data_IF_818605461587
#
_entry.id   IF_818605461587
#
_cell.length_a   1.000
_cell.length_b   1.000
_cell.length_c   1.000
_cell.angle_alpha   90.00
_cell.angle_beta   90.00
_cell.angle_gamma   90.00
#
_symmetry.space_group_name_H-M   'P 1'
#
loop_
_entity.id
_entity.type
_entity.pdbx_description
1 polymer ?
#
# COMPACT_ATOMS: atom_id res chain seq x y z
N UNK A 1 -27.37 31.87 -16.04
CA UNK A 1 -26.57 30.82 -16.00
C UNK A 1 -25.84 30.59 -15.23
N UNK A 2 -26.38 29.88 -14.38
CA UNK A 2 -26.19 29.21 -12.97
C UNK A 2 -24.67 28.61 -13.17
N UNK A 3 -23.39 29.27 -12.67
CA UNK A 3 -22.11 28.77 -12.22
C UNK A 3 -22.20 27.53 -12.06
N UNK A 4 -21.65 26.29 -12.76
CA UNK A 4 -21.38 24.97 -12.23
C UNK A 4 -20.57 24.93 -11.15
N UNK A 5 -20.77 24.81 -9.67
CA UNK A 5 -20.47 24.73 -8.46
C UNK A 5 -19.61 23.82 -8.22
N UNK A 6 -18.71 23.92 -8.43
CA UNK A 6 -17.37 22.76 -8.79
C UNK A 6 -17.26 21.42 -7.35
N UNK A 7 -18.17 20.34 -8.46
CA UNK A 7 -18.25 19.24 -7.75
C UNK A 7 -16.70 18.51 -7.28
N UNK A 8 -16.44 19.01 -6.25
CA UNK A 8 -15.33 18.17 -5.61
C UNK A 8 -14.71 17.10 -6.15
N UNK A 9 -14.01 17.27 -7.03
CA UNK A 9 -12.91 15.61 -7.77
C UNK A 9 -12.78 15.02 -6.73
N UNK A 10 -12.93 14.01 -6.87
CA UNK A 10 -12.71 12.67 -5.82
C UNK A 10 -10.94 13.17 -5.76
N UNK A 11 -10.71 13.26 -4.47
CA UNK A 11 -9.39 12.76 -4.15
C UNK A 11 -8.64 11.34 -4.19
N UNK A 12 -7.72 11.00 -5.09
CA UNK A 12 -7.10 9.87 -5.51
C UNK A 12 -5.53 9.39 -4.52
N UNK A 13 -5.57 9.12 -3.38
CA UNK A 13 -3.96 8.98 -2.43
C UNK A 13 -3.26 7.98 -2.79
N UNK A 14 -2.30 7.90 -3.68
CA UNK A 14 -1.11 6.36 -3.63
C UNK A 14 -0.51 6.64 -2.65
N UNK A 15 -0.41 5.52 -1.99
CA UNK A 15 0.84 5.24 -1.12
C UNK A 15 1.76 4.20 -1.44
N UNK A 16 3.01 3.85 -1.66
CA UNK A 16 3.58 3.45 -1.83
C UNK A 16 4.50 2.89 -0.42
N UNK A 17 4.28 1.41 -0.72
CA UNK A 17 4.61 0.37 0.80
C UNK A 17 5.66 -0.62 0.19
N UNK A 18 6.68 -0.88 1.11
CA UNK A 18 7.95 -2.21 0.94
C UNK A 18 7.52 -2.86 2.43
N UNK A 19 8.59 -3.58 2.46
CA UNK A 19 9.36 -4.51 3.70
C UNK A 19 9.27 -4.13 4.88
N UNK A 20 9.84 -2.65 4.90
CA UNK A 20 10.38 -1.92 6.00
C UNK A 20 9.32 -1.62 6.78
N UNK A 21 9.97 -1.10 8.31
CA UNK A 21 8.84 -0.48 9.22
C UNK A 21 8.60 0.59 9.07
N UNK A 22 9.77 1.63 8.60
CA UNK A 22 9.71 2.54 8.41
C UNK A 22 8.13 3.07 6.98
N UNK A 23 8.20 2.75 6.55
CA UNK A 23 7.08 2.02 5.62
C UNK A 23 5.63 2.37 5.77
N UNK A 24 5.58 1.49 6.81
CA UNK A 24 4.85 0.87 7.59
C UNK A 24 3.99 2.23 8.76
N UNK A 25 5.03 2.49 9.31
CA UNK A 25 5.51 3.84 10.45
C UNK A 25 4.53 5.11 9.09
N UNK A 26 5.38 5.49 8.30
CA UNK A 26 4.65 6.69 7.09
C UNK A 26 3.10 5.94 6.36
N UNK A 27 3.29 4.90 6.68
CA UNK A 27 1.82 4.76 6.30
C UNK A 27 0.85 5.20 7.18
N UNK A 28 1.31 4.66 8.20
CA UNK A 28 0.35 5.49 9.85
C UNK A 28 0.25 6.56 10.44
N UNK A 29 1.25 7.10 9.42
CA UNK A 29 1.21 8.19 9.64
C UNK A 29 0.38 9.06 8.41
N UNK A 30 -0.08 8.39 7.69
CA UNK A 30 -0.90 9.32 6.10
C UNK A 30 -1.96 8.97 6.49
N UNK A 31 -2.37 7.74 6.97
CA UNK A 31 -4.20 7.32 7.52
C UNK A 31 -4.45 8.58 8.51
N UNK A 32 -3.19 9.04 9.90
CA UNK A 32 -4.25 9.97 10.71
C UNK A 32 -4.11 11.29 10.67
N UNK A 33 -3.08 11.36 9.48
CA UNK A 33 -2.76 13.16 8.95
C UNK A 33 -3.20 13.59 7.91
N UNK A 34 -3.64 12.50 6.84
CA UNK A 34 -3.80 12.92 5.63
C UNK A 34 -5.36 12.62 5.28
N UNK A 35 -5.62 11.34 5.59
CA UNK A 35 -7.07 10.84 5.51
C UNK A 35 -8.00 11.21 6.35
N UNK A 36 -8.03 11.50 7.60
CA UNK A 36 -8.63 11.60 8.67
C UNK A 36 -8.69 13.23 8.68
N UNK A 37 -8.04 13.98 8.30
CA UNK A 37 -8.07 15.45 7.85
C UNK A 37 -8.85 15.66 6.84
N UNK A 38 -9.03 15.18 5.88
CA UNK A 38 -10.39 15.24 5.18
C UNK A 38 -11.43 14.95 5.44
N UNK A 39 -12.29 15.87 6.00
CA UNK A 39 -13.90 14.94 6.41
C UNK A 39 -14.70 14.66 4.85
N UNK A 40 -13.75 14.73 3.78
CA UNK A 40 -14.68 14.22 2.22
C UNK A 40 -15.10 12.88 2.45
N UNK A 41 -16.22 12.63 2.69
CA UNK A 41 -16.48 10.99 2.28
C UNK A 41 -16.33 10.82 0.94
N UNK A 42 -15.02 10.57 0.50
CA UNK A 42 -15.13 10.49 -0.86
C UNK A 42 -13.36 10.24 -1.47
N UNK A 43 -12.40 10.05 -0.39
CA UNK A 43 -11.06 10.37 -0.57
C UNK A 43 -11.28 8.49 -0.92
N UNK A 44 -10.08 8.00 -2.22
CA UNK A 44 -9.51 6.34 -2.77
C UNK A 44 -8.09 6.44 -2.31
N UNK A 45 -7.78 5.40 -1.17
CA UNK A 45 -6.83 5.18 -0.94
C UNK A 45 -6.31 4.22 -1.86
N UNK A 46 -4.96 4.26 -2.46
CA UNK A 46 -4.58 3.20 -3.46
C UNK A 46 -3.05 2.68 -2.86
N UNK A 47 -3.20 1.67 -2.40
CA UNK A 47 -1.99 1.10 -1.99
C UNK A 47 -0.84 0.62 -3.23
N UNK A 48 0.22 0.48 -3.04
CA UNK A 48 1.40 -0.21 -4.24
C UNK A 48 2.29 -0.52 -3.42
N UNK A 49 2.83 -1.92 -4.07
CA UNK A 49 3.95 -2.21 -3.35
C UNK A 49 4.55 -2.45 -4.70
N UNK A 50 5.89 -2.19 -4.72
CA UNK A 50 7.13 -2.36 -5.92
C UNK A 50 7.81 -3.76 -6.04
N UNK A 51 7.11 -4.69 -6.79
CA UNK A 51 8.22 -5.49 -6.95
C UNK A 51 9.82 -5.35 -7.56
N UNK A 52 10.14 -5.38 -6.65
CA UNK A 52 12.12 -5.42 -7.26
C UNK A 52 12.28 -6.16 -8.84
N UNK A 53 13.02 -5.91 -9.64
CA UNK A 53 13.26 -6.15 -10.57
C UNK A 53 14.18 -7.39 -10.76
N UNK A 54 13.87 -8.79 -11.12
CA UNK A 54 14.32 -9.82 -11.49
C UNK A 54 16.13 -9.96 -11.29
N UNK A 55 16.56 -10.51 -10.48
CA UNK A 55 18.44 -10.28 -10.63
C UNK A 55 18.56 -11.72 -11.63
N UNK A 56 18.95 -11.02 -12.87
CA UNK A 56 19.13 -12.04 -14.23
C UNK A 56 20.93 -12.72 -13.73
N UNK A 57 21.39 -13.65 -13.27
CA UNK A 57 22.69 -14.13 -13.12
C UNK A 57 23.01 -14.89 -14.84
N UNK A 58 23.30 -14.21 -15.79
CA UNK A 58 23.61 -14.38 -17.13
C UNK A 58 24.68 -15.70 -17.08
N UNK A 59 24.17 -16.93 -17.77
CA UNK A 59 25.35 -17.92 -17.96
C UNK A 59 26.84 -17.38 -18.72
N UNK A 60 27.78 -18.34 -17.84
CA UNK A 60 29.03 -17.67 -18.51
C UNK A 60 29.67 -17.57 -20.21
N UNK A 61 29.10 -18.28 -20.50
CA UNK A 61 28.59 -18.85 -22.18
C UNK A 61 27.65 -17.68 -22.82
N UNK A 62 26.91 -17.09 -22.30
CA UNK A 62 25.97 -15.97 -22.43
C UNK A 62 24.54 -16.71 -23.37
N UNK A 63 24.59 -17.59 -22.79
CA UNK A 63 23.85 -18.55 -23.62
C UNK A 63 22.25 -18.47 -22.98
N UNK A 64 22.18 -18.00 -21.54
CA UNK A 64 21.13 -17.96 -21.00
C UNK A 64 21.06 -17.70 -19.51
N UNK A 65 19.83 -17.63 -18.74
CA UNK A 65 19.94 -17.98 -17.49
C UNK A 65 21.29 -18.73 -16.41
N UNK A 66 21.77 -18.29 -15.32
CA UNK A 66 22.56 -19.79 -15.31
C UNK A 66 21.76 -20.45 -14.05
N UNK A 67 20.49 -20.07 -13.87
CA UNK A 67 19.67 -21.03 -12.70
C UNK A 67 18.14 -21.87 -14.18
N UNK A 68 18.19 -22.66 -13.73
CA UNK A 68 17.20 -23.86 -14.13
C UNK A 68 16.15 -23.08 -13.98
N UNK A 69 14.94 -23.32 -14.97
CA UNK A 69 13.24 -22.57 -14.75
C UNK A 69 12.74 -23.45 -13.21
N UNK A 70 13.10 -23.89 -12.97
CA UNK A 70 12.27 -24.27 -11.50
C UNK A 70 12.52 -22.96 -10.45
N UNK A 71 14.01 -23.12 -10.62
CA UNK A 71 14.86 -21.63 -9.80
C UNK A 71 14.03 -20.60 -9.94
N UNK A 72 13.98 -20.31 -11.21
CA UNK A 72 13.30 -19.26 -11.61
C UNK A 72 11.88 -18.96 -11.40
N UNK A 73 11.20 -19.94 -11.32
CA UNK A 73 9.52 -19.80 -10.62
C UNK A 73 9.62 -20.00 -9.76
N UNK A 74 10.46 -20.43 -8.30
CA UNK A 74 10.59 -20.07 -6.96
C UNK A 74 10.85 -19.11 -6.75
N UNK A 75 11.83 -18.70 -7.18
CA UNK A 75 12.04 -17.19 -6.87
C UNK A 75 11.08 -16.09 -7.07
N UNK A 76 10.26 -16.46 -8.60
CA UNK A 76 9.07 -15.29 -8.79
C UNK A 76 8.56 -15.54 -7.91
N UNK A 77 7.53 -16.35 -7.25
CA UNK A 77 6.93 -17.32 -6.09
C UNK A 77 7.17 -16.88 -4.55
N UNK A 78 8.03 -16.95 -4.26
CA UNK A 78 9.09 -16.37 -3.28
C UNK A 78 8.52 -14.58 -3.55
N UNK A 79 8.84 -13.86 -3.79
CA UNK A 79 8.61 -12.33 -4.77
C UNK A 79 7.13 -11.63 -4.53
N UNK A 80 6.33 -13.18 -5.11
CA UNK A 80 4.64 -12.76 -4.65
C UNK A 80 4.23 -13.06 -3.45
N UNK A 81 4.89 -13.98 -3.18
CA UNK A 81 4.51 -13.80 -1.44
C UNK A 81 4.82 -13.02 -0.64
N UNK A 82 5.96 -12.38 -1.00
CA UNK A 82 6.17 -10.55 -0.39
C UNK A 82 5.24 -9.87 -0.46
N UNK A 83 5.02 -9.66 -1.94
CA UNK A 83 4.13 -8.57 -1.98
C UNK A 83 2.97 -9.10 -1.81
N UNK A 84 2.63 -9.90 -1.54
CA UNK A 84 1.17 -10.62 -0.98
C UNK A 84 1.00 -9.72 0.92
N UNK A 85 2.11 -10.34 1.50
CA UNK A 85 2.52 -10.55 2.43
C UNK A 85 2.40 -8.33 3.34
N UNK A 86 2.94 -8.17 2.32
CA UNK A 86 3.25 -6.59 2.58
C UNK A 86 2.10 -5.83 2.32
N UNK A 87 1.39 -6.30 1.18
CA UNK A 87 0.13 -5.86 0.88
C UNK A 87 -0.94 -6.05 1.98
N UNK A 88 -1.24 -6.93 2.24
CA UNK A 88 -2.35 -7.97 3.21
C UNK A 88 -1.94 -6.85 5.00
N UNK A 89 -0.61 -6.27 4.80
CA UNK A 89 -0.28 -6.08 6.23
C UNK A 89 -0.61 -4.69 6.19
N UNK A 90 -0.40 -3.55 5.09
CA UNK A 90 -0.94 -2.01 4.94
C UNK A 90 -2.31 -2.38 5.04
N UNK A 91 -3.00 -3.48 4.27
CA UNK A 91 -4.67 -3.25 4.38
C UNK A 91 -5.18 -3.50 6.01
N UNK A 92 -4.52 -4.69 6.36
CA UNK A 92 -5.15 -4.60 8.26
C UNK A 92 -4.99 -3.30 8.98
N UNK A 93 -3.60 -2.21 8.75
CA UNK A 93 -3.43 -0.82 9.41
C UNK A 93 -4.95 -0.59 8.23
N UNK A 94 -4.69 -0.33 7.37
CA UNK A 94 -5.99 0.53 7.13
C UNK A 94 -7.28 0.52 7.81
N UNK A 95 -7.44 -0.90 7.79
CA UNK A 95 -8.96 -1.03 8.77
C UNK A 95 -8.99 -0.93 10.29
N UNK A 96 -8.24 -1.49 10.76
CA UNK A 96 -7.80 -1.13 12.66
C UNK A 96 -7.84 0.89 11.89
N UNK A 97 -7.12 1.40 11.53
CA UNK A 97 -7.16 2.82 11.94
C UNK A 97 -9.03 3.06 11.58
N UNK A 98 -9.68 2.62 10.50
CA UNK A 98 -11.09 2.98 10.50
C UNK A 98 -11.67 2.66 11.40
N UNK A 99 -11.73 1.47 12.38
CA UNK A 99 -12.54 0.49 13.08
C UNK A 99 -12.26 1.78 14.54
N UNK A 100 -11.09 2.06 15.07
CA UNK A 100 -10.68 2.90 16.54
C UNK A 100 -11.80 4.03 16.50
N UNK A 101 -12.01 4.85 15.11
CA UNK A 101 -12.92 6.24 14.62
C UNK A 101 -14.22 5.92 15.35
N UNK A 102 -14.48 4.62 15.24
CA UNK A 102 -15.90 4.02 15.63
C UNK A 102 -16.19 4.15 16.94
N UNK A 103 -14.94 3.65 17.83
CA UNK A 103 -15.48 3.10 19.27
C UNK A 103 -15.26 4.83 20.01
N UNK A 104 -14.80 5.70 20.11
CA UNK A 104 -14.36 6.66 21.01
C UNK A 104 -15.54 8.37 21.32
N UNK A 105 -16.41 7.92 21.33
CA UNK A 105 -17.15 8.80 21.64
C UNK A 105 -18.95 8.65 22.65
N UNK A 106 -18.11 8.25 24.03
CA UNK A 106 -19.35 8.19 24.72
C UNK A 106 -18.47 8.17 26.02
N UNK A 107 -17.74 9.24 26.73
CA UNK A 107 -17.71 9.44 28.44
C UNK A 107 -16.70 10.15 28.88
N UNK A 108 -17.13 11.49 28.58
CA UNK A 108 -16.93 12.58 29.10
C UNK A 108 -17.84 13.83 29.93
N UNK A 109 -18.55 13.32 30.89
CA UNK A 109 -19.27 14.15 31.20
C UNK A 109 -18.43 14.99 32.58
N UNK A 110 -17.85 16.09 32.26
CA UNK A 110 -17.76 17.22 33.54
C UNK A 110 -18.49 18.24 33.05
#
# INVERSE_FOLDING_TARGET
MADDMGAAKERRILVAVDESEESMNALSWCLKNVLVSTSSSKDTLILLYVKPPRVVYSALDGTGYLFSSDIMETMQKYSNDIADCVIEKAKRMCREQFQDVKGGDNDRAW
#
